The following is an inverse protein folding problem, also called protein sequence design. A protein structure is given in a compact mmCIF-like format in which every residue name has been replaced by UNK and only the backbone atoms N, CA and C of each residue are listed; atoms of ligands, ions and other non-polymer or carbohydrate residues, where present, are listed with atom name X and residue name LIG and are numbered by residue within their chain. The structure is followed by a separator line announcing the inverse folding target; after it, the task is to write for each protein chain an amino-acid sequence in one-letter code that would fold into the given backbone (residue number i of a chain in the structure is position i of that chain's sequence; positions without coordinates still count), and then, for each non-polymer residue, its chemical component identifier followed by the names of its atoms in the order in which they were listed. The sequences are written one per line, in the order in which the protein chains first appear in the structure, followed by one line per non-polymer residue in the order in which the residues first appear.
data_IF_326582660083
#
_entry.id   IF_326582660083
#
_cell.length_a   1.000
_cell.length_b   1.000
_cell.length_c   1.000
_cell.angle_alpha   90.00
_cell.angle_beta   90.00
_cell.angle_gamma   90.00
#
_symmetry.space_group_name_H-M   'P 1'
#
loop_
_entity.id
_entity.type
_entity.pdbx_description
1 polymer ?
#
# COMPACT_ATOMS: atom_id res chain seq x y z
N UNK A 1 8.31 -5.61 -22.03
CA UNK A 1 8.18 -4.50 -21.67
C UNK A 1 7.87 -4.49 -20.22
N UNK A 2 8.49 -4.36 -19.22
CA UNK A 2 7.72 -4.24 -17.51
C UNK A 2 7.58 -3.16 -17.06
N UNK A 3 6.58 -2.72 -17.00
CA UNK A 3 6.16 -1.69 -16.59
C UNK A 3 5.98 -1.73 -15.20
N UNK A 4 7.13 -1.67 -14.25
CA UNK A 4 6.85 -1.59 -12.82
C UNK A 4 7.56 -0.45 -12.28
N UNK A 5 6.72 0.14 -11.39
CA UNK A 5 6.67 1.15 -10.35
C UNK A 5 7.33 0.73 -9.37
N UNK A 6 8.52 1.05 -8.54
CA UNK A 6 9.02 1.19 -7.08
C UNK A 6 8.69 2.14 -6.07
N UNK A 7 7.53 2.09 -5.28
CA UNK A 7 7.17 2.87 -4.51
C UNK A 7 7.64 2.86 -3.31
N UNK A 8 7.69 4.55 -2.87
CA UNK A 8 8.54 4.06 -1.44
C UNK A 8 7.77 5.66 -0.54
N UNK A 9 6.82 5.05 -0.01
CA UNK A 9 5.83 6.31 1.01
C UNK A 9 6.13 5.90 2.39
N UNK A 10 6.61 7.22 2.87
CA UNK A 10 6.96 7.51 4.45
C UNK A 10 5.86 8.40 5.02
N UNK A 11 5.19 8.22 5.70
CA UNK A 11 4.26 9.00 6.96
C UNK A 11 5.35 8.46 8.41
N UNK A 12 5.27 10.24 9.25
CA UNK A 12 5.05 10.19 10.77
C UNK A 12 4.12 9.26 11.23
N UNK A 13 4.57 8.78 12.39
CA UNK A 13 3.47 7.78 13.06
C UNK A 13 4.35 7.27 14.48
N UNK A 14 3.37 7.34 15.31
CA UNK A 14 3.98 6.33 16.72
C UNK A 14 4.30 4.60 16.44
N UNK A 15 4.68 4.26 17.17
CA UNK A 15 5.13 2.90 17.09
C UNK A 15 3.82 2.29 17.27
N UNK A 16 2.61 2.86 18.29
CA UNK A 16 1.54 1.65 18.27
C UNK A 16 0.77 2.04 17.26
N UNK A 17 0.89 3.01 16.32
CA UNK A 17 -0.07 3.43 15.14
C UNK A 17 -0.02 2.89 13.86
N UNK A 18 -0.54 3.04 12.87
CA UNK A 18 -0.62 2.49 11.33
C UNK A 18 -0.24 3.50 10.21
N UNK A 19 0.03 3.00 9.42
CA UNK A 19 0.06 3.62 8.34
C UNK A 19 -0.60 3.47 6.66
N UNK A 20 -1.17 3.83 6.02
CA UNK A 20 -1.88 3.12 4.77
C UNK A 20 -1.39 4.18 3.83
N UNK A 21 -0.89 2.87 2.68
CA UNK A 21 -0.52 4.11 0.98
C UNK A 21 -1.92 3.25 0.46
N UNK A 22 -2.56 3.74 0.04
CA UNK A 22 -3.59 3.21 -1.67
C UNK A 22 -3.17 4.00 -2.80
N UNK A 23 -3.46 2.81 -3.49
CA UNK A 23 -2.83 3.09 -5.38
C UNK A 23 -4.48 2.57 -6.08
N UNK A 24 -5.18 3.57 -6.63
CA UNK A 24 -6.08 3.26 -7.49
C UNK A 24 -5.95 3.14 -9.24
N UNK A 25 -6.28 1.82 -9.69
CA UNK A 25 -5.91 1.89 -10.86
C UNK A 25 -6.73 1.88 -12.14
N UNK A 26 -8.19 1.80 -11.03
CA UNK A 26 -9.35 1.55 -12.14
C UNK A 26 -10.19 2.87 -12.22
N UNK A 27 -10.20 3.55 -11.14
CA UNK A 27 -11.11 4.72 -10.94
C UNK A 27 -10.53 6.28 -10.88
N UNK A 28 -10.75 7.05 -11.42
CA UNK A 28 -9.92 8.73 -11.51
C UNK A 28 -10.19 9.45 -9.91
N UNK A 29 -11.59 9.16 -9.31
CA UNK A 29 -12.05 9.46 -8.11
C UNK A 29 -12.55 8.74 -7.08
N UNK A 30 -12.33 8.68 -5.81
CA UNK A 30 -12.37 7.34 -4.71
C UNK A 30 -11.46 6.80 -3.62
N UNK A 31 -11.48 6.41 -2.52
CA UNK A 31 -10.69 5.60 -2.13
C UNK A 31 -10.95 3.95 -2.59
N UNK A 32 -12.56 3.70 -3.04
CA UNK A 32 -13.15 2.43 -3.50
C UNK A 32 -12.46 2.37 -4.59
N UNK A 33 -11.82 0.82 -5.09
CA UNK A 33 -11.16 0.09 -6.14
C UNK A 33 -9.69 0.49 -5.77
N UNK A 34 -9.30 0.91 -5.09
CA UNK A 34 -7.53 1.26 -4.22
C UNK A 34 -7.10 -0.41 -3.82
N UNK A 35 -5.87 -0.58 -4.12
CA UNK A 35 -5.27 -1.45 -3.50
C UNK A 35 -4.40 -0.64 -2.85
N UNK A 36 -4.38 -1.16 -1.51
CA UNK A 36 -4.20 -0.32 -0.48
C UNK A 36 -2.80 -1.55 0.53
N UNK A 37 -1.71 -1.17 0.83
CA UNK A 37 -1.34 -1.31 2.13
C UNK A 37 -0.74 -0.47 3.17
N UNK A 38 -0.89 -1.67 4.28
CA UNK A 38 -0.91 -1.03 5.48
C UNK A 38 0.28 -1.60 6.30
N UNK A 39 0.94 -0.50 6.71
CA UNK A 39 2.31 -0.91 7.91
C UNK A 39 1.53 -0.65 9.18
N UNK A 40 1.73 -1.41 10.20
CA UNK A 40 1.74 -1.83 11.67
C UNK A 40 2.77 -2.42 12.09
N UNK A 41 3.29 -1.90 13.15
CA UNK A 41 3.83 -3.04 14.45
C UNK A 41 3.28 -3.95 15.26
N UNK A 42 3.58 -4.63 15.64
CA UNK A 42 3.23 -5.55 16.90
C UNK A 42 3.69 -5.00 18.07
N UNK A 43 3.75 -5.65 19.14
CA UNK A 43 4.00 -5.25 20.64
C UNK A 43 5.79 -5.47 20.56
N UNK A 44 6.11 -6.88 19.36
CA UNK A 44 7.58 -6.90 19.69
C UNK A 44 8.22 -6.74 18.90
N UNK A 45 8.02 -5.39 18.26
CA UNK A 45 8.54 -4.10 16.82
C UNK A 45 8.46 -5.05 15.83
N UNK A 46 8.20 -5.85 15.54
CA UNK A 46 7.88 -6.91 14.16
C UNK A 46 7.15 -5.51 13.61
N UNK A 47 7.46 -4.96 12.40
CA UNK A 47 6.74 -4.47 11.69
C UNK A 47 6.23 -5.69 10.43
N UNK A 48 4.65 -5.34 9.78
CA UNK A 48 3.99 -6.07 8.95
C UNK A 48 3.35 -5.48 8.35
N UNK A 49 3.07 -5.79 6.81
CA UNK A 49 2.35 -4.83 5.74
C UNK A 49 0.94 -5.57 5.66
N UNK A 50 -0.12 -5.26 6.05
CA UNK A 50 -0.86 -6.06 5.04
C UNK A 50 -1.55 -5.44 4.16
N UNK A 51 -1.91 -6.53 3.00
CA UNK A 51 -2.49 -5.85 2.45
C UNK A 51 -3.75 -6.20 1.53
N UNK A 52 -4.89 -5.00 1.26
CA UNK A 52 -6.31 -5.25 1.19
C UNK A 52 -6.24 -4.76 -0.05
N UNK A 53 -7.97 -4.89 -0.72
CA UNK A 53 -8.50 -4.11 -1.76
C UNK A 53 -9.36 -3.72 -0.99
N UNK A 54 -9.44 -2.32 -1.48
CA UNK A 54 -10.74 -1.33 -1.32
C UNK A 54 -12.07 -1.85 -1.95
N UNK A 55 -13.37 -2.47 -1.80
CA UNK A 55 -14.28 -3.04 -2.60
C UNK A 55 -15.00 -1.98 -2.37
N UNK A 56 -15.24 -1.28 -0.97
CA UNK A 56 -16.02 -0.19 -0.28
C UNK A 56 -15.49 0.57 0.52
N UNK A 57 -16.07 1.45 0.93
CA UNK A 57 -15.95 3.05 1.95
C UNK A 57 -15.89 1.81 3.20
N UNK A 58 -16.10 1.16 3.59
CA UNK A 58 -15.80 0.47 5.07
C UNK A 58 -15.04 -1.17 4.49
N UNK A 59 -13.86 -1.04 4.54
CA UNK A 59 -13.58 -2.44 4.38
C UNK A 59 -13.67 -3.20 5.48
N UNK A 60 -13.25 -4.15 5.04
CA UNK A 60 -12.39 -5.35 5.86
C UNK A 60 -10.90 -5.02 6.10
N UNK A 61 -10.39 -5.19 7.03
CA UNK A 61 -9.02 -5.59 7.40
C UNK A 61 -8.41 -6.59 6.98
N UNK A 62 -8.58 -7.48 5.68
CA UNK A 62 -7.97 -8.40 5.86
C UNK A 62 -6.94 -8.96 4.66
N UNK A 63 -6.60 -9.77 4.61
CA UNK A 63 -5.12 -10.20 3.88
C UNK A 63 -6.47 -10.60 2.35
N UNK A 64 -6.41 -9.91 1.14
CA UNK A 64 -6.99 -9.79 0.17
C UNK A 64 -6.18 -9.48 -0.76
N UNK A 65 -6.32 -10.11 -2.23
CA UNK A 65 -6.28 -10.43 -3.16
C UNK A 65 -5.85 -8.92 -3.96
N UNK A 66 -4.60 -8.39 -4.04
CA UNK A 66 -4.37 -7.23 -4.63
C UNK A 66 -4.74 -7.37 -6.27
N UNK A 67 -6.04 -6.40 -6.94
CA UNK A 67 -6.09 -5.75 -8.50
C UNK A 67 -4.81 -5.55 -8.97
N UNK A 68 -4.02 -5.17 -8.20
CA UNK A 68 -2.59 -5.28 -8.89
C UNK A 68 -1.67 -5.82 -8.95
N UNK A 69 -0.95 -6.22 -10.28
CA UNK A 69 0.13 -7.19 -9.99
C UNK A 69 1.36 -6.44 -9.15
N UNK A 70 1.88 -7.21 -8.21
CA UNK A 70 2.48 -6.77 -7.11
C UNK A 70 4.11 -8.22 -6.97
N UNK A 71 4.80 -7.63 -7.76
CA UNK A 71 5.86 -8.68 -8.53
C UNK A 71 7.09 -8.88 -7.10
N UNK A 72 7.05 -7.96 -6.82
CA UNK A 72 7.46 -8.41 -5.16
C UNK A 72 7.12 -7.74 -3.85
N UNK A 73 6.92 -8.72 -2.97
CA UNK A 73 6.38 -8.60 -1.95
C UNK A 73 6.37 -7.31 -0.92
N UNK A 74 5.50 -6.59 -0.90
CA UNK A 74 5.34 -5.76 -0.05
C UNK A 74 6.45 -5.17 0.73
N UNK A 75 7.27 -4.48 1.27
CA UNK A 75 8.17 -4.48 3.01
C UNK A 75 7.66 -3.25 3.72
N UNK A 76 7.63 -2.96 4.88
CA UNK A 76 7.68 -1.99 5.63
C UNK A 76 8.76 -2.14 6.48
N UNK A 77 9.16 -0.85 7.24
CA UNK A 77 9.93 -0.47 8.41
C UNK A 77 9.53 0.51 8.85
N UNK A 78 9.74 0.66 10.35
CA UNK A 78 9.72 2.01 11.11
C UNK A 78 10.71 2.56 11.89
N UNK A 79 11.28 3.44 11.28
CA UNK A 79 12.49 4.09 11.31
C UNK A 79 12.38 5.74 11.67
N UNK A 80 13.20 6.14 13.21
CA UNK A 80 12.94 7.71 13.45
C UNK A 80 11.79 7.88 13.39
N UNK A 81 10.40 7.31 14.13
CA UNK A 81 9.41 8.01 14.05
C UNK A 81 8.56 7.95 13.29
N UNK A 82 8.73 7.70 11.88
CA UNK A 82 7.88 7.26 10.89
C UNK A 82 7.64 5.58 10.42
N UNK A 83 6.99 5.22 9.42
CA UNK A 83 6.73 4.26 9.36
C UNK A 83 7.03 4.32 7.28
N UNK A 84 7.86 3.67 6.48
CA UNK A 84 8.20 3.62 5.56
C UNK A 84 7.53 2.25 4.65
N UNK A 85 6.70 2.78 3.74
CA UNK A 85 6.35 1.44 2.99
C UNK A 85 6.72 1.02 1.45
N UNK A 86 7.49 0.03 1.55
CA UNK A 86 8.18 -0.37 0.17
C UNK A 86 6.79 -1.34 -1.08
N UNK A 87 6.94 -0.79 -2.47
CA UNK A 87 5.89 -1.81 -2.59
C UNK A 87 6.90 -1.70 -4.49
N UNK A 88 6.44 -2.91 -5.27
CA UNK A 88 6.36 -3.27 -6.71
C UNK A 88 5.48 -3.36 -7.00
N UNK A 89 5.40 -1.90 -8.14
CA UNK A 89 3.69 -2.27 -8.70
C UNK A 89 3.83 -2.29 -9.88
N UNK A 90 3.42 -3.46 -10.92
CA UNK A 90 3.21 -2.99 -11.78
C UNK A 90 2.00 -2.10 -12.39
N UNK A 91 2.16 -1.56 -13.21
CA UNK A 91 0.93 -0.57 -13.97
C UNK A 91 0.72 -1.51 -15.44
N UNK A 92 -0.68 -2.02 -15.54
CA UNK A 92 -1.61 -1.86 -16.37
C UNK A 92 -1.21 -0.55 -17.55
N UNK A 93 -0.25 -1.31 -19.07
CA UNK A 93 -0.75 -0.07 -20.51
C UNK A 93 0.37 0.56 -20.27
N UNK A 94 1.43 1.02 -19.92
CA UNK A 94 2.36 2.00 -19.94
C UNK A 94 1.70 3.79 -19.37
N UNK A 95 1.04 3.60 -18.56
CA UNK A 95 0.20 4.86 -17.91
C UNK A 95 1.09 5.27 -17.14
N UNK A 96 1.81 6.25 -16.72
CA UNK A 96 2.51 6.89 -16.14
C UNK A 96 1.58 7.93 -15.25
N UNK A 97 0.36 7.97 -15.14
CA UNK A 97 -0.29 9.01 -14.43
C UNK A 97 -1.13 7.42 -13.14
N UNK A 98 -0.76 8.15 -11.82
CA UNK A 98 -1.68 6.88 -11.09
C UNK A 98 -2.15 8.13 -9.60
N UNK A 99 -2.78 8.15 -9.41
CA UNK A 99 -3.76 8.63 -8.20
C UNK A 99 -2.98 8.35 -6.78
N UNK A 100 -2.43 9.02 -6.09
CA UNK A 100 -1.68 7.93 -4.58
C UNK A 100 -2.72 8.98 -3.67
N UNK A 101 -2.89 8.43 -2.63
CA UNK A 101 -4.00 8.58 -1.21
C UNK A 101 -3.12 8.22 -0.25
#
# INVERSE_FOLDING_TARGET
MNGTADVAFRAPQSAAGWVAWGINTNRLSGMVGSSVFIASQDGSAAVSVLTTYLESAAPTLTNNTLKLAVPAGPAAEYSGGAYTIYATVALPGNSTVQNTV
#
